data_IF_418054619035
#
_entry.id   IF_418054619035
#
_cell.length_a   1.000
_cell.length_b   1.000
_cell.length_c   1.000
_cell.angle_alpha   90.00
_cell.angle_beta   90.00
_cell.angle_gamma   90.00
#
_symmetry.space_group_name_H-M   'P 1'
#
loop_
_entity.id
_entity.type
_entity.pdbx_description
1 polymer ?
#
# COMPACT_ATOMS: atom_id res chain seq x y z
N UNK A 1 -5.80 10.67 -1.22
CA UNK A 1 -5.10 10.31 -2.60
C UNK A 1 -6.31 9.00 -3.29
N UNK A 2 -6.49 7.75 -2.44
CA UNK A 2 -7.13 7.06 -3.47
C UNK A 2 -8.59 7.18 -4.03
N UNK A 3 -10.06 8.05 -3.10
CA UNK A 3 -10.65 8.85 -3.59
C UNK A 3 -10.45 9.62 -4.83
N UNK A 4 -9.16 10.69 -5.06
CA UNK A 4 -9.01 11.41 -6.10
C UNK A 4 -8.50 10.90 -7.47
N UNK A 5 -8.19 9.85 -7.30
CA UNK A 5 -7.67 8.51 -8.10
C UNK A 5 -8.71 7.68 -8.97
N UNK A 6 -9.59 7.33 -7.97
CA UNK A 6 -11.09 6.82 -8.29
C UNK A 6 -11.81 7.45 -9.61
N UNK A 7 -12.05 8.88 -8.68
CA UNK A 7 -12.85 9.90 -9.64
C UNK A 7 -11.79 10.22 -10.94
N UNK A 8 -10.20 10.39 -11.02
CA UNK A 8 -10.04 10.29 -12.00
C UNK A 8 -9.89 9.50 -13.09
N UNK A 9 -10.66 8.01 -12.41
CA UNK A 9 -11.28 7.04 -13.48
C UNK A 9 -10.19 5.87 -13.43
N UNK A 10 -9.26 5.75 -12.20
CA UNK A 10 -8.37 4.55 -11.90
C UNK A 10 -9.66 3.34 -11.38
N UNK A 11 -8.82 2.57 -11.61
CA UNK A 11 -9.56 1.38 -10.40
C UNK A 11 -8.45 1.32 -9.53
N UNK A 12 -8.73 0.48 -7.92
CA UNK A 12 -8.30 1.18 -6.34
C UNK A 12 -7.93 -0.12 -6.13
N UNK A 13 -6.83 -0.09 -5.87
CA UNK A 13 -6.39 -1.28 -4.20
C UNK A 13 -6.42 -0.42 -3.66
N UNK A 14 -6.65 -0.70 -1.91
CA UNK A 14 -6.38 0.05 -0.73
C UNK A 14 -5.79 -0.71 -0.32
N UNK A 15 -5.19 -0.86 1.12
CA UNK A 15 -4.40 -1.65 2.23
C UNK A 15 -4.37 -0.71 3.64
N UNK A 16 -4.60 -1.57 4.77
CA UNK A 16 -4.43 -0.82 5.80
C UNK A 16 -4.45 -2.31 6.99
N UNK A 17 -4.41 -2.09 8.12
CA UNK A 17 -4.61 -3.38 9.15
C UNK A 17 -5.47 -3.31 10.00
N UNK A 18 -6.57 -2.73 9.80
CA UNK A 18 -8.34 -2.82 10.10
C UNK A 18 -9.31 -3.19 9.41
N UNK A 19 -9.75 -4.05 9.23
CA UNK A 19 -10.84 -4.19 8.00
C UNK A 19 -11.55 -3.67 7.76
N UNK A 20 -12.99 -3.45 9.42
CA UNK A 20 -13.71 -2.58 9.27
C UNK A 20 -13.39 -0.94 8.59
N UNK A 21 -12.23 -0.26 8.66
CA UNK A 21 -11.94 0.63 8.49
C UNK A 21 -11.71 0.65 6.54
N UNK A 22 -11.11 -0.57 6.37
CA UNK A 22 -10.79 -0.42 5.10
C UNK A 22 -11.96 -0.61 3.99
N UNK A 23 -13.33 -1.55 4.79
CA UNK A 23 -14.28 -1.57 4.23
C UNK A 23 -15.11 -0.74 3.96
N UNK A 24 -15.39 0.13 4.77
CA UNK A 24 -16.01 1.29 4.59
C UNK A 24 -15.15 2.60 4.12
N UNK A 25 -14.10 2.61 4.09
CA UNK A 25 -13.32 3.75 3.29
C UNK A 25 -13.30 3.14 1.49
N UNK A 26 -13.27 1.70 1.44
CA UNK A 26 -13.31 1.49 -0.16
C UNK A 26 -14.58 1.65 -0.49
N UNK A 27 -15.63 1.69 0.22
CA UNK A 27 -17.10 2.26 0.04
C UNK A 27 -17.46 3.38 -0.55
N UNK A 28 -17.19 4.22 0.81
CA UNK A 28 -16.67 5.78 0.23
C UNK A 28 -15.52 6.37 -1.08
N UNK A 29 -14.77 5.71 -0.69
CA UNK A 29 -13.60 5.88 -2.41
C UNK A 29 -14.72 5.28 -3.72
N UNK A 30 -15.49 4.63 -3.91
CA UNK A 30 -16.03 4.70 -4.76
C UNK A 30 -17.41 4.59 -5.05
N UNK A 31 -18.15 5.80 -3.40
CA UNK A 31 -19.62 6.35 -4.17
C UNK A 31 -19.32 7.41 -5.04
N UNK A 32 -20.18 6.91 -5.67
CA UNK A 32 -20.07 8.18 -7.16
C UNK A 32 -19.14 7.59 -8.44
N UNK A 33 -18.27 6.24 -8.04
CA UNK A 33 -17.56 6.46 -9.53
C UNK A 33 -18.61 4.93 -9.76
N UNK A 34 -17.74 4.65 -11.19
CA UNK A 34 -17.91 3.02 -12.34
C UNK A 34 -16.50 2.49 -11.85
N UNK A 35 -15.76 2.64 -11.00
CA UNK A 35 -14.45 2.25 -10.68
C UNK A 35 -14.52 1.13 -10.05
N UNK A 36 -13.48 -0.21 -10.29
CA UNK A 36 -13.23 -1.25 -9.77
C UNK A 36 -12.81 -0.96 -8.28
N UNK A 37 -13.26 -1.67 -7.65
CA UNK A 37 -12.39 -1.64 -6.08
C UNK A 37 -12.34 -2.66 -5.33
N UNK A 38 -10.75 -3.23 -4.81
CA UNK A 38 -10.84 -4.05 -3.93
C UNK A 38 -9.70 -3.56 -2.38
N UNK A 39 -10.45 -4.23 -1.41
CA UNK A 39 -9.04 -4.16 -0.52
C UNK A 39 -8.35 -5.29 0.25
N UNK A 40 -7.22 -5.08 0.65
CA UNK A 40 -6.66 -6.21 1.58
C UNK A 40 -6.09 -5.84 2.72
N UNK A 41 -6.17 -6.35 3.89
CA UNK A 41 -5.82 -6.31 5.29
C UNK A 41 -4.41 -7.01 5.05
N UNK A 42 -3.61 -5.83 5.49
CA UNK A 42 -2.15 -6.13 5.34
C UNK A 42 -0.87 -5.23 6.35
N UNK A 43 -0.48 -5.97 7.29
CA UNK A 43 0.79 -5.66 8.44
C UNK A 43 1.90 -5.07 7.11
N UNK A 44 2.18 -3.81 7.36
CA UNK A 44 3.08 -3.95 6.29
C UNK A 44 5.01 -3.63 6.87
N UNK A 45 4.74 -4.17 8.57
CA UNK A 45 6.09 -4.43 9.33
C UNK A 45 6.13 -6.03 8.88
N UNK A 46 5.36 -6.78 8.21
CA UNK A 46 5.53 -8.19 8.02
C UNK A 46 5.78 -8.27 6.56
N UNK A 47 6.93 -8.70 5.82
CA UNK A 47 7.75 -9.01 4.70
C UNK A 47 6.82 -9.77 3.70
N UNK A 48 6.13 -10.94 4.54
CA UNK A 48 5.11 -11.90 4.08
C UNK A 48 4.07 -11.29 3.04
N UNK A 49 3.72 -10.45 4.38
CA UNK A 49 1.80 -9.92 4.16
C UNK A 49 2.43 -9.04 3.20
N UNK A 50 3.28 -8.30 3.10
CA UNK A 50 3.65 -7.11 1.49
C UNK A 50 3.78 -8.26 0.43
N UNK A 51 4.64 -8.69 0.17
CA UNK A 51 4.48 -9.52 -0.80
C UNK A 51 3.43 -9.96 -1.55
N UNK A 52 2.22 -10.93 -0.14
CA UNK A 52 0.62 -11.17 -0.79
C UNK A 52 -0.05 -9.76 -0.82
N UNK A 53 0.17 -9.18 -0.60
CA UNK A 53 -0.62 -7.70 -1.13
C UNK A 53 -0.38 -7.39 -2.63
N UNK A 54 1.03 -7.83 -2.72
CA UNK A 54 1.34 -7.11 -4.39
C UNK A 54 0.80 -8.06 -5.27
N UNK A 55 0.83 -9.78 -4.66
CA UNK A 55 0.13 -10.77 -5.86
C UNK A 55 -1.49 -10.26 -5.63
N UNK A 56 -1.90 -10.33 -4.26
CA UNK A 56 -3.43 -9.98 -4.83
C UNK A 56 -3.87 -8.81 -5.36
N UNK A 57 -3.30 -7.84 -5.28
CA UNK A 57 -3.64 -6.81 -6.71
C UNK A 57 -3.20 -6.87 -7.66
N UNK A 58 -2.09 -7.34 -7.86
CA UNK A 58 -2.08 -8.17 -9.73
C UNK A 58 -3.17 -9.39 -10.07
N UNK A 59 -3.70 -10.10 -8.71
CA UNK A 59 -4.78 -11.25 -9.29
C UNK A 59 -5.67 -10.21 -9.67
N UNK A 60 -6.39 -9.03 -8.60
CA UNK A 60 -8.07 -8.41 -8.94
C UNK A 60 -7.73 -7.47 -10.08
N UNK A 61 -6.31 -6.98 -10.33
CA UNK A 61 -6.79 -6.06 -11.49
C UNK A 61 -6.01 -6.32 -12.62
N UNK A 62 -5.01 -7.71 -13.03
CA UNK A 62 -4.35 -7.61 -13.62
C UNK A 62 -3.03 -7.20 -13.71
N UNK A 63 -3.08 -5.94 -13.63
CA UNK A 63 -1.58 -4.92 -13.78
C UNK A 63 -2.18 -3.55 -12.04
N UNK A 64 -0.67 -3.13 -11.90
CA UNK A 64 -0.55 -2.05 -11.39
C UNK A 64 0.13 -0.80 -12.38
N UNK A 65 -0.47 0.37 -12.59
CA UNK A 65 -0.23 1.45 -12.99
C UNK A 65 0.74 2.45 -12.08
N UNK A 66 -0.14 2.67 -10.88
CA UNK A 66 0.17 3.21 -9.80
C UNK A 66 0.03 2.60 -8.62
N UNK A 67 1.47 3.25 -7.74
CA UNK A 67 1.92 2.51 -6.49
C UNK A 67 2.23 3.75 -5.57
N UNK A 68 1.21 3.74 -4.81
CA UNK A 68 1.36 4.80 -3.74
C UNK A 68 1.87 4.29 -2.46
N UNK A 69 3.20 4.26 -2.29
CA UNK A 69 3.84 4.04 -0.61
C UNK A 69 3.52 4.97 0.48
N UNK A 70 2.21 5.20 1.26
CA UNK A 70 1.68 5.98 1.88
C UNK A 70 1.79 5.20 3.23
N UNK A 71 1.39 3.97 3.64
CA UNK A 71 1.78 3.33 5.10
C UNK A 71 2.80 4.14 6.06
N UNK A 72 2.63 4.49 6.95
CA UNK A 72 3.72 4.75 7.41
C UNK A 72 3.28 4.98 9.07
N UNK A 73 4.34 4.96 9.80
CA UNK A 73 4.42 5.29 11.62
C UNK A 73 5.29 6.29 12.01
N UNK A 74 5.11 6.85 13.30
CA UNK A 74 5.81 7.68 14.20
C UNK A 74 5.96 7.09 15.02
N UNK A 75 7.34 7.01 16.00
CA UNK A 75 7.19 6.75 17.20
C UNK A 75 8.40 7.95 18.22
N UNK A 76 7.79 9.08 18.32
CA UNK A 76 8.51 10.59 19.03
C UNK A 76 9.19 10.10 20.61
N UNK A 77 9.97 10.46 20.47
CA UNK A 77 11.53 10.03 21.33
C UNK A 77 11.93 10.86 21.57
N UNK A 78 12.63 11.30 22.79
CA UNK A 78 13.75 12.07 22.84
C UNK A 78 15.01 11.20 22.02
N UNK A 79 15.85 12.11 21.07
CA UNK A 79 16.69 10.84 20.15
C UNK A 79 17.77 10.54 20.37
N UNK A 80 18.34 10.57 22.07
CA UNK A 80 19.16 10.06 23.05
C UNK A 80 18.62 8.94 23.40
N UNK A 81 16.97 8.53 23.43
CA UNK A 81 16.53 7.76 24.11
C UNK A 81 15.71 6.67 22.98
N UNK A 82 16.18 7.07 21.98
CA UNK A 82 15.41 5.92 20.72
C UNK A 82 16.12 4.99 20.70
N UNK A 83 15.57 3.68 20.87
CA UNK A 83 15.93 2.49 21.45
C UNK A 83 16.14 1.59 19.52
N UNK A 84 16.89 1.02 19.50
CA UNK A 84 17.47 0.24 18.40
C UNK A 84 16.34 -0.57 18.03
N UNK A 85 15.40 -1.19 18.59
CA UNK A 85 13.88 -1.89 18.65
C UNK A 85 12.97 -0.81 17.98
N UNK A 86 12.77 0.31 18.74
CA UNK A 86 12.07 1.47 18.10
C UNK A 86 12.66 1.95 16.55
N UNK A 87 13.44 2.07 16.30
CA UNK A 87 14.24 2.18 14.95
C UNK A 87 14.28 1.65 14.03
N UNK A 88 14.31 -0.04 14.32
CA UNK A 88 14.16 -0.68 12.49
C UNK A 88 12.36 -1.04 13.19
N UNK A 89 11.69 -0.96 13.90
CA UNK A 89 10.38 -1.11 13.98
C UNK A 89 9.58 0.29 12.64
N UNK A 90 10.18 1.53 13.21
CA UNK A 90 10.03 2.66 12.23
C UNK A 90 10.46 2.57 10.86
N UNK A 91 11.81 1.47 10.31
CA UNK A 91 12.56 1.38 9.39
C UNK A 91 11.58 0.85 8.66
N UNK A 92 11.47 -0.69 8.87
CA UNK A 92 10.35 -1.54 8.42
C UNK A 92 9.44 -1.20 7.52
N UNK A 93 8.90 -0.28 8.49
CA UNK A 93 7.58 0.29 7.67
C UNK A 93 7.46 1.39 7.23
N UNK A 94 8.09 2.54 7.29
CA UNK A 94 8.41 3.27 6.33
C UNK A 94 9.46 3.50 5.32
N UNK A 95 10.28 2.39 5.27
CA UNK A 95 11.18 1.64 4.20
C UNK A 95 11.49 0.78 3.90
N UNK A 96 11.36 -0.44 4.34
CA UNK A 96 11.90 -1.67 4.12
C UNK A 96 10.45 -2.34 3.20
N UNK A 97 9.15 -2.14 4.25
CA UNK A 97 8.55 -2.19 3.59
C UNK A 97 7.79 -1.80 1.80
N UNK A 98 8.18 -0.71 1.50
CA UNK A 98 8.36 0.27 0.93
C UNK A 98 8.98 -0.24 -0.75
N UNK A 99 10.20 -0.69 -0.12
CA UNK A 99 11.36 -1.28 -1.03
C UNK A 99 10.73 -2.58 -1.60
N UNK A 100 9.91 -3.43 -0.62
CA UNK A 100 9.86 -4.99 -0.78
C UNK A 100 8.46 -5.11 -1.15
N UNK A 101 7.54 -4.20 -1.45
CA UNK A 101 6.03 -3.67 -2.74
C UNK A 101 6.99 -3.45 -3.81
N UNK A 102 7.99 -2.45 -3.90
CA UNK A 102 8.20 -1.66 -4.82
C UNK A 102 8.95 -3.11 -5.88
N UNK A 103 9.39 -3.89 -5.42
CA UNK A 103 10.52 -4.79 -5.98
C UNK A 103 9.30 -5.80 -6.24
N UNK A 104 8.21 -6.06 -5.83
CA UNK A 104 7.38 -6.84 -6.34
C UNK A 104 6.18 -6.74 -7.50
N UNK A 105 6.29 -5.34 -7.59
CA UNK A 105 5.08 -4.51 -8.55
C UNK A 105 6.06 -3.75 -9.83
N UNK A 106 7.44 -3.94 -9.37
CA UNK A 106 8.39 -3.06 -10.69
C UNK A 106 8.21 -3.80 -11.73
N UNK A 107 8.49 -5.36 -12.08
CA UNK A 107 8.58 -5.93 -12.92
C UNK A 107 7.73 -5.81 -14.13
N UNK A 108 6.59 -6.27 -13.86
CA UNK A 108 5.15 -5.61 -14.84
C UNK A 108 5.07 -4.15 -15.29
N UNK A 109 5.47 -3.49 -14.52
CA UNK A 109 5.23 -1.57 -15.05
C UNK A 109 6.70 -2.18 -16.06
N UNK A 110 8.15 -2.31 -16.00
CA UNK A 110 9.35 -1.95 -16.41
C UNK A 110 9.08 -2.75 -17.93
N UNK A 111 8.30 -4.10 -17.60
CA UNK A 111 7.82 -4.91 -18.91
C UNK A 111 6.95 -4.16 -19.92
N UNK A 112 5.95 -3.45 -19.62
CA UNK A 112 5.25 -2.42 -20.12
C UNK A 112 5.90 -0.89 -20.65
N UNK A 113 7.03 -0.63 -20.25
CA UNK A 113 7.76 0.27 -19.91
C UNK A 113 7.03 1.73 -19.34
N UNK A 114 6.53 1.15 -18.18
CA UNK A 114 5.68 1.97 -17.40
C UNK A 114 6.45 2.00 -15.74
N UNK A 115 5.65 3.13 -14.94
CA UNK A 115 6.57 3.10 -13.35
C UNK A 115 7.41 4.38 -13.59
N UNK A 116 7.77 5.20 -13.36
CA UNK A 116 8.36 6.52 -13.73
C UNK A 116 8.72 6.35 -12.23
#
# INVERSE_FOLDING_TARGET
MARALALAGADIVISARHENELRLALEEILAGTSRRGAYFVADMSRREQVQQLARAALEKMGRVDILVNNAGTNRPEPIDQISDKTWDEVLEINLTSVMVLTRALVPQMKERRWGR
#
